data_IF_310391975645
#
_entry.id   IF_310391975645
#
_cell.length_a   1.000
_cell.length_b   1.000
_cell.length_c   1.000
_cell.angle_alpha   90.00
_cell.angle_beta   90.00
_cell.angle_gamma   90.00
#
_symmetry.space_group_name_H-M   'P 1'
#
loop_
_entity.id
_entity.type
_entity.pdbx_description
1 polymer ?
#
# COMPACT_ATOMS: atom_id res chain seq x y z
N UNK A 1 -15.86 -6.00 -15.68
CA UNK A 1 -14.51 -7.08 -14.53
C UNK A 1 -14.73 -6.87 -12.92
N UNK A 2 -14.64 -6.30 -12.39
CA UNK A 2 -14.77 -5.90 -10.51
C UNK A 2 -16.28 -6.40 -10.17
N UNK A 3 -17.52 -6.26 -10.93
CA UNK A 3 -18.73 -6.75 -10.92
C UNK A 3 -18.82 -7.89 -11.06
N UNK A 4 -18.13 -8.21 -12.36
CA UNK A 4 -18.30 -9.83 -12.49
C UNK A 4 -17.63 -10.88 -11.47
N UNK A 5 -16.28 -10.42 -10.89
CA UNK A 5 -15.48 -11.07 -10.31
C UNK A 5 -16.48 -11.40 -8.69
N UNK A 6 -17.11 -9.91 -8.24
CA UNK A 6 -17.75 -10.28 -7.30
C UNK A 6 -19.19 -10.91 -7.12
N UNK A 7 -19.95 -11.19 -8.38
CA UNK A 7 -21.02 -11.87 -8.60
C UNK A 7 -20.43 -13.41 -8.82
N UNK A 8 -19.32 -13.36 -9.35
CA UNK A 8 -18.33 -14.85 -9.34
C UNK A 8 -18.03 -15.36 -8.10
N UNK A 9 -17.62 -14.34 -6.96
CA UNK A 9 -17.19 -14.54 -5.57
C UNK A 9 -18.56 -15.23 -5.14
N UNK A 10 -19.99 -14.30 -4.85
CA UNK A 10 -21.11 -14.71 -4.77
C UNK A 10 -21.24 -16.01 -4.74
N UNK A 11 -21.02 -16.59 -6.16
CA UNK A 11 -22.05 -17.62 -6.92
C UNK A 11 -20.97 -18.99 -6.56
N UNK A 12 -19.71 -18.82 -6.70
CA UNK A 12 -18.72 -20.09 -6.74
C UNK A 12 -17.88 -20.24 -5.04
N UNK A 13 -17.86 -18.92 -4.61
CA UNK A 13 -16.74 -18.77 -3.38
C UNK A 13 -17.30 -18.19 -2.20
N UNK A 14 -18.94 -18.59 -2.05
CA UNK A 14 -19.46 -17.83 -0.99
C UNK A 14 -18.83 -17.89 0.29
N UNK A 15 -17.73 -18.82 0.81
CA UNK A 15 -17.32 -19.00 1.84
C UNK A 15 -15.90 -18.57 2.40
N UNK A 16 -15.14 -17.78 1.19
CA UNK A 16 -14.07 -17.63 1.24
C UNK A 16 -13.58 -16.43 1.95
N UNK A 17 -13.08 -16.96 2.64
CA UNK A 17 -11.97 -16.15 4.02
C UNK A 17 -11.92 -14.55 3.61
N UNK A 18 -10.91 -14.50 2.83
CA UNK A 18 -10.34 -13.17 2.20
C UNK A 18 -9.90 -12.83 1.15
N UNK A 19 -10.43 -11.70 0.59
CA UNK A 19 -9.79 -11.17 -1.32
C UNK A 19 -9.37 -9.95 -0.69
N UNK A 20 -8.29 -9.98 -1.65
CA UNK A 20 -7.23 -8.75 -2.03
C UNK A 20 -7.34 -8.32 -3.47
N UNK A 21 -7.68 -7.67 -3.40
CA UNK A 21 -8.09 -6.29 -4.82
C UNK A 21 -6.48 -6.01 -5.08
N UNK A 22 -6.06 -6.39 -6.25
CA UNK A 22 -4.67 -5.98 -6.71
C UNK A 22 -4.47 -5.26 -8.08
N UNK A 23 -5.58 -5.19 -8.67
CA UNK A 23 -6.24 -4.43 -10.11
C UNK A 23 -6.77 -3.05 -9.89
N UNK A 24 -6.31 -1.96 -10.84
CA UNK A 24 -6.34 -0.78 -10.67
C UNK A 24 -7.53 -0.51 -11.32
N UNK A 25 -8.79 0.58 -11.12
CA UNK A 25 -7.87 1.78 -9.70
C UNK A 25 -8.21 0.67 -8.55
N UNK A 26 -7.64 0.12 -7.87
CA UNK A 26 -7.38 -0.02 -6.94
C UNK A 26 -8.92 -0.22 -5.75
N UNK A 27 -8.87 0.90 -5.17
CA UNK A 27 -10.17 1.30 -4.31
C UNK A 27 -11.34 1.14 -4.92
N UNK A 28 -11.18 1.73 -6.12
CA UNK A 28 -12.83 1.64 -6.55
C UNK A 28 -12.89 -0.24 -6.69
N UNK A 29 -12.08 -0.52 -7.49
CA UNK A 29 -12.32 -1.72 -7.67
C UNK A 29 -12.72 -3.07 -6.34
N UNK A 30 -12.22 -2.70 -5.73
CA UNK A 30 -12.16 -3.01 -4.11
C UNK A 30 -13.55 -3.28 -3.68
N UNK A 31 -14.18 -1.48 -3.94
CA UNK A 31 -15.44 -1.13 -3.75
C UNK A 31 -16.60 -2.26 -4.84
N UNK A 32 -16.31 -2.04 -5.27
CA UNK A 32 -17.46 -2.42 -6.36
C UNK A 32 -17.38 -3.99 -6.09
N UNK A 33 -16.17 -4.68 -6.01
CA UNK A 33 -16.38 -6.50 -5.68
C UNK A 33 -16.60 -6.46 -4.36
N UNK A 34 -16.77 -5.60 -3.41
CA UNK A 34 -17.83 -5.90 -1.81
C UNK A 34 -18.23 -6.10 -2.16
N UNK A 35 -19.31 -4.85 -2.95
CA UNK A 35 -20.84 -4.41 -3.06
C UNK A 35 -21.48 -5.60 -3.97
N UNK A 36 -20.43 -6.60 -4.82
CA UNK A 36 -21.34 -7.36 -5.77
C UNK A 36 -21.57 -8.61 -4.74
N UNK A 37 -20.05 -9.02 -3.99
CA UNK A 37 -19.77 -10.41 -3.65
C UNK A 37 -20.52 -10.30 -2.53
N UNK A 38 -21.51 -9.75 -1.71
CA UNK A 38 -21.91 -10.78 -0.48
C UNK A 38 -21.05 -10.73 0.61
N UNK A 39 -19.96 -10.20 0.48
CA UNK A 39 -18.83 -10.66 1.42
C UNK A 39 -18.76 -9.25 2.76
N UNK A 40 -18.64 -9.40 3.91
CA UNK A 40 -18.25 -8.53 4.81
C UNK A 40 -16.90 -7.75 4.60
N UNK A 41 -16.94 -6.23 4.93
CA UNK A 41 -15.82 -5.04 4.51
C UNK A 41 -15.06 -5.62 5.14
N UNK A 42 -14.74 -6.67 6.17
CA UNK A 42 -13.23 -6.72 6.86
C UNK A 42 -12.60 -8.26 6.02
N UNK A 43 -13.63 -8.77 4.84
CA UNK A 43 -13.11 -9.71 4.26
C UNK A 43 -12.71 -9.40 2.46
N UNK A 44 -12.81 -7.77 2.21
CA UNK A 44 -11.99 -7.47 1.46
C UNK A 44 -11.06 -6.35 1.73
N UNK A 45 -10.12 -6.32 1.14
CA UNK A 45 -8.84 -5.29 0.92
C UNK A 45 -8.62 -5.30 -0.18
N UNK A 46 -7.99 -3.99 -0.29
CA UNK A 46 -6.70 -3.60 -1.75
C UNK A 46 -5.50 -3.63 -1.23
N UNK A 47 -4.94 -4.16 -1.83
CA UNK A 47 -3.11 -3.70 -2.24
C UNK A 47 -2.48 -2.38 -2.56
N UNK A 48 -2.12 -1.96 -0.84
CA UNK A 48 -1.71 -0.52 -1.07
C UNK A 48 0.10 -0.45 -0.70
N UNK A 49 0.35 -1.37 -0.32
CA UNK A 49 1.91 -1.66 0.53
C UNK A 49 2.80 -1.16 -0.30
N UNK A 50 2.59 -1.68 -1.43
CA UNK A 50 3.70 -1.36 -2.31
C UNK A 50 4.29 0.08 -2.43
N UNK A 51 3.77 0.81 -2.29
CA UNK A 51 4.19 2.76 -2.16
C UNK A 51 4.82 2.58 -0.75
N UNK A 52 4.23 1.89 0.09
CA UNK A 52 5.21 2.00 1.77
C UNK A 52 6.66 1.68 1.23
N UNK A 53 6.61 0.35 0.66
CA UNK A 53 7.57 -0.71 0.46
C UNK A 53 8.73 0.70 -0.24
N UNK A 54 8.44 1.29 -1.15
CA UNK A 54 9.30 1.84 -2.28
C UNK A 54 9.29 3.35 -1.19
N UNK A 55 9.09 3.37 -0.39
CA UNK A 55 9.31 4.69 0.58
C UNK A 55 10.53 4.06 1.39
N UNK A 56 10.29 2.59 2.26
CA UNK A 56 11.59 2.10 2.52
C UNK A 56 12.85 1.98 2.02
N UNK A 57 12.60 1.54 0.92
CA UNK A 57 13.57 1.05 0.05
C UNK A 57 14.13 2.48 -0.13
N UNK A 58 13.81 3.47 -0.65
CA UNK A 58 14.63 4.68 -1.06
C UNK A 58 15.50 5.42 0.39
N UNK A 59 14.50 5.22 1.60
CA UNK A 59 15.20 5.89 2.61
C UNK A 59 16.40 4.82 2.79
N UNK A 60 16.28 3.60 2.84
CA UNK A 60 17.20 2.79 3.58
C UNK A 60 18.42 2.96 2.10
N UNK A 61 18.29 3.16 0.87
CA UNK A 61 19.45 3.55 -0.13
C UNK A 61 20.14 4.56 0.60
N UNK A 62 18.93 5.13 0.47
CA UNK A 62 19.83 7.32 1.33
C UNK A 62 20.67 7.24 2.20
N UNK A 63 20.16 6.61 3.50
CA UNK A 63 21.38 6.29 4.78
C UNK A 63 22.00 5.05 4.70
N UNK A 64 22.27 4.30 3.93
CA UNK A 64 22.78 2.93 3.72
C UNK A 64 22.86 2.13 5.11
N UNK A 65 21.25 1.56 4.82
CA UNK A 65 21.22 1.13 6.30
C UNK A 65 20.16 -0.16 6.15
N UNK A 66 19.55 -1.16 6.34
CA UNK A 66 18.79 -1.97 6.11
C UNK A 66 17.60 -1.50 5.61
N UNK A 67 16.89 -2.16 4.96
CA UNK A 67 15.03 -2.26 4.98
C UNK A 67 14.14 -2.09 6.28
N UNK A 68 15.11 -3.34 6.96
CA UNK A 68 13.95 -3.27 8.19
C UNK A 68 14.64 -2.32 9.25
N UNK A 69 15.33 -1.60 9.24
CA UNK A 69 16.04 -0.64 10.05
C UNK A 69 15.03 1.08 9.63
N UNK A 70 13.88 1.27 8.71
CA UNK A 70 13.40 1.46 8.38
C UNK A 70 12.28 1.56 9.02
N UNK A 71 11.73 2.17 9.68
CA UNK A 71 10.43 1.73 10.61
C UNK A 71 9.16 2.63 10.53
N UNK A 72 8.01 2.65 10.16
CA UNK A 72 6.85 3.73 10.44
C UNK A 72 6.85 4.75 9.20
N UNK A 73 7.37 4.06 7.89
CA UNK A 73 7.46 4.29 6.61
C UNK A 73 6.09 4.08 5.28
N UNK A 74 4.86 4.95 5.84
CA UNK A 74 3.73 4.16 5.16
C UNK A 74 3.53 5.36 4.60
N UNK A 75 3.15 5.22 3.40
CA UNK A 75 2.08 6.10 2.50
C UNK A 75 0.62 5.91 2.70
N UNK A 76 -0.38 6.84 2.13
CA UNK A 76 -1.75 6.39 2.70
C UNK A 76 -2.23 7.37 1.29
N UNK A 77 -3.82 7.16 1.40
CA UNK A 77 -4.31 8.11 0.36
C UNK A 77 -4.64 7.39 -1.24
N UNK A 78 -4.96 7.48 -2.09
CA UNK A 78 -5.09 6.68 -3.39
C UNK A 78 -3.55 6.63 -4.34
N UNK A 79 -3.97 5.06 -4.37
CA UNK A 79 -2.56 5.11 -5.38
C UNK A 79 -2.03 5.85 -6.67
N UNK A 80 -1.04 6.96 -6.50
CA UNK A 80 -0.46 7.75 -7.76
C UNK A 80 -0.64 8.78 -7.36
N UNK A 81 -1.19 10.04 -7.95
CA UNK A 81 -0.81 11.40 -7.77
C UNK A 81 -1.70 11.67 -6.11
N UNK A 82 -2.49 10.93 -5.99
CA UNK A 82 -3.32 11.58 -4.55
C UNK A 82 -2.50 10.68 -3.10
N UNK A 83 -1.75 10.17 -3.62
CA UNK A 83 -0.66 9.54 -2.11
C UNK A 83 -0.57 10.87 -1.52
N UNK A 84 -0.68 10.55 -0.32
CA UNK A 84 0.30 10.98 0.75
C UNK A 84 1.39 10.30 1.09
N UNK A 85 2.30 11.30 1.39
CA UNK A 85 3.89 10.54 1.99
C UNK A 85 4.02 11.51 3.12
N UNK A 86 4.24 10.64 4.02
CA UNK A 86 4.40 11.15 5.55
C UNK A 86 5.58 10.70 6.18
N UNK A 87 6.72 11.55 6.63
CA UNK A 87 7.90 11.82 6.87
C UNK A 87 7.67 11.90 8.78
N UNK A 88 6.76 11.76 9.52
CA UNK A 88 6.28 12.81 10.71
C UNK A 88 6.43 10.94 11.52
N UNK A 89 6.13 9.71 11.25
CA UNK A 89 6.17 8.80 12.27
C UNK A 89 7.58 7.81 11.40
N UNK A 90 8.35 8.15 11.01
CA UNK A 90 9.22 7.37 10.10
C UNK A 90 10.84 7.35 11.22
N UNK A 91 11.25 6.75 11.57
CA UNK A 91 12.55 6.14 12.24
C UNK A 91 13.04 5.89 10.94
N UNK A 92 14.72 6.09 11.05
CA UNK A 92 16.15 5.31 10.31
C UNK A 92 16.65 4.95 11.52
N UNK A 93 17.26 3.69 11.46
CA UNK A 93 17.59 3.08 12.38
C UNK A 93 17.46 3.81 13.92
N UNK A 94 16.56 3.81 14.15
CA UNK A 94 15.95 4.30 15.62
C UNK A 94 15.53 6.05 15.60
N UNK A 95 16.58 6.51 14.60
CA UNK A 95 16.30 8.11 14.90
C UNK A 95 15.26 8.63 14.34
N UNK A 96 14.27 9.48 14.77
CA UNK A 96 13.42 10.44 14.08
C UNK A 96 13.55 10.75 12.31
N UNK A 97 12.90 10.34 11.69
CA UNK A 97 13.20 11.36 10.21
C UNK A 97 12.54 12.70 10.36
N UNK A 98 12.35 13.01 11.20
CA UNK A 98 11.93 14.72 11.17
C UNK A 98 13.21 15.51 11.57
N UNK A 99 13.72 14.76 12.86
CA UNK A 99 14.84 15.23 13.43
C UNK A 99 16.49 15.41 12.02
N UNK A 100 15.84 14.27 10.31
CA UNK A 100 17.13 14.50 9.70
C UNK A 100 16.95 15.47 8.31
N UNK A 101 15.50 15.46 8.40
CA UNK A 101 15.30 16.81 7.23
C UNK A 101 15.31 17.97 7.74
N UNK A 102 16.12 18.60 6.34
CA UNK A 102 16.49 20.04 6.45
C UNK A 102 17.87 19.71 7.12
N UNK A 103 18.49 18.83 7.71
CA UNK A 103 19.86 19.19 7.90
C UNK A 103 20.63 18.92 6.68
N UNK A 104 22.13 19.50 6.48
CA UNK A 104 22.89 19.11 5.88
C UNK A 104 22.74 17.64 5.07
N UNK A 105 22.76 16.57 5.51
CA UNK A 105 22.51 15.50 5.26
C UNK A 105 21.25 15.01 4.67
N UNK A 106 20.20 15.50 4.91
CA UNK A 106 18.90 15.29 4.27
C UNK A 106 18.55 16.83 3.90
N UNK A 107 18.77 17.14 3.07
CA UNK A 107 18.31 18.59 2.63
C UNK A 107 16.09 18.74 2.45
N UNK A 108 15.19 19.41 2.93
CA UNK A 108 14.39 19.35 2.47
C UNK A 108 13.87 19.18 1.17
N UNK A 109 14.55 20.01 0.13
CA UNK A 109 14.38 19.52 -1.05
C UNK A 109 14.57 18.18 -1.64
N UNK A 110 15.81 17.54 -0.59
CA UNK A 110 15.69 16.15 -1.77
C UNK A 110 14.58 15.31 -0.85
N UNK A 111 13.92 15.60 0.29
CA UNK A 111 13.02 15.42 1.08
C UNK A 111 11.82 15.06 -0.27
N UNK A 112 11.55 16.48 -0.79
CA UNK A 112 10.43 16.48 -1.40
C UNK A 112 11.05 15.82 -2.63
N UNK A 113 11.75 15.80 -3.43
CA UNK A 113 12.25 14.81 -4.76
C UNK A 113 11.92 13.62 -4.76
N UNK A 114 12.49 12.66 -3.00
CA UNK A 114 11.77 11.67 -3.13
C UNK A 114 10.56 10.96 -2.88
N UNK A 115 9.50 11.90 -2.38
CA UNK A 115 8.57 12.02 -2.28
C UNK A 115 7.51 11.90 -3.34
N UNK A 116 8.33 12.97 -4.70
CA UNK A 116 7.46 12.97 -5.62
C UNK A 116 7.98 11.42 -6.73
N UNK A 117 9.25 10.97 -6.27
CA UNK A 117 10.05 9.94 -6.86
C UNK A 117 9.06 8.42 -6.70
N UNK A 118 8.91 8.51 -5.24
CA UNK A 118 8.06 7.45 -5.05
C UNK A 118 6.79 7.54 -5.35
N UNK A 119 5.78 8.32 -5.11
CA UNK A 119 5.29 8.51 -5.97
C UNK A 119 4.53 8.11 -7.41
N UNK A 120 5.83 8.65 -8.57
CA UNK A 120 6.11 8.16 -9.40
C UNK A 120 6.62 7.00 -9.70
N UNK A 121 6.87 6.08 -8.87
CA UNK A 121 7.58 5.00 -8.97
C UNK A 121 6.89 4.06 -9.50
N UNK A 122 5.71 3.81 -9.70
CA UNK A 122 5.23 2.88 -10.54
C UNK A 122 5.26 2.91 -11.62
N UNK A 123 5.19 4.41 -12.65
CA UNK A 123 5.14 4.65 -13.89
C UNK A 123 6.42 4.75 -14.37
N UNK A 124 7.52 4.88 -13.65
CA UNK A 124 8.73 4.69 -13.98
C UNK A 124 9.47 3.33 -14.45
N UNK A 125 8.77 2.48 -13.24
CA UNK A 125 8.75 1.11 -13.89
C UNK A 125 8.28 0.23 -14.78
N UNK A 126 6.91 0.82 -15.52
CA UNK A 126 6.26 0.47 -16.50
C UNK A 126 7.11 1.19 -17.72
N UNK A 127 7.58 2.60 -17.91
CA UNK A 127 8.44 3.44 -18.93
C UNK A 127 9.50 2.47 -18.47
N UNK A 128 10.06 1.78 -18.65
CA UNK A 128 11.32 0.71 -18.20
C UNK A 128 11.52 -0.72 -18.28
N UNK A 129 10.41 -1.24 -17.96
CA UNK A 129 10.12 -2.72 -17.98
C UNK A 129 8.97 -2.98 -19.53
N UNK A 130 7.90 -1.72 -20.16
CA UNK A 130 6.94 -2.00 -20.93
C UNK A 130 5.58 -2.60 -19.98
N UNK A 131 5.95 -2.48 -18.92
CA UNK A 131 4.34 -3.89 -18.08
C UNK A 131 4.70 -3.08 -16.54
N UNK A 132 3.79 -3.19 -16.16
CA UNK A 132 3.74 -3.37 -14.44
C UNK A 132 4.42 -4.26 -13.88
N UNK A 133 4.99 -4.01 -12.38
CA UNK A 133 5.63 -4.80 -11.83
C UNK A 133 4.40 -5.95 -11.34
N UNK A 134 4.98 -7.63 -10.95
CA UNK A 134 4.64 -8.64 -10.62
C UNK A 134 4.43 -9.19 -9.14
N UNK A 135 5.93 -8.87 -9.26
CA UNK A 135 6.54 -10.20 -8.30
C UNK A 135 6.47 -9.01 -7.21
N UNK A 136 6.45 -7.97 -6.79
CA UNK A 136 6.24 -7.51 -5.18
C UNK A 136 4.82 -7.32 -4.90
N UNK A 137 3.72 -6.83 -5.89
CA UNK A 137 2.23 -7.18 -5.92
C UNK A 137 2.19 -8.91 -5.10
N UNK A 138 2.91 -9.88 -5.70
CA UNK A 138 2.73 -10.77 -5.60
C UNK A 138 3.01 -12.04 -4.21
N UNK A 139 4.33 -11.23 -3.80
CA UNK A 139 4.85 -11.21 -2.60
C UNK A 139 3.78 -10.71 -1.48
N UNK A 140 3.89 -9.64 -1.80
CA UNK A 140 2.92 -8.57 -0.43
C UNK A 140 1.41 -9.37 -0.04
N UNK A 141 1.21 -9.74 -1.49
CA UNK A 141 -0.54 -9.93 -1.50
C UNK A 141 -0.59 -11.83 -0.53
N UNK A 142 0.43 -12.83 -0.57
CA UNK A 142 0.52 -13.84 -0.33
C UNK A 142 1.36 -13.41 1.31
N UNK A 143 2.00 -12.38 1.70
CA UNK A 143 2.12 -12.08 2.99
C UNK A 143 0.83 -11.30 3.73
N UNK A 144 0.09 -10.83 2.89
CA UNK A 144 -1.21 -9.98 3.70
C UNK A 144 -2.30 -11.45 3.71
N UNK A 145 -2.45 -12.47 2.96
CA UNK A 145 -3.40 -13.49 3.55
C UNK A 145 -2.28 -14.21 4.35
N UNK A 146 -1.30 -14.27 4.36
CA UNK A 146 -0.83 -15.72 5.73
C UNK A 146 -1.08 -14.89 6.75
N UNK A 147 -1.17 -13.40 6.92
CA UNK A 147 -1.14 -13.10 8.65
C UNK A 147 -3.11 -13.20 8.31
N UNK A 148 -3.63 -12.86 7.49
CA UNK A 148 -5.38 -13.39 7.75
C UNK A 148 -5.47 -14.66 8.47
N UNK A 149 -4.66 -15.98 7.50
CA UNK A 149 -4.70 -16.96 8.43
C UNK A 149 -4.26 -17.10 9.62
N UNK A 150 -3.57 -16.08 10.30
CA UNK A 150 -3.08 -16.44 11.85
C UNK A 150 -1.31 -16.68 11.89
N UNK A 151 -1.05 -16.01 10.81
CA UNK A 151 0.27 -16.29 10.18
C UNK A 151 0.96 -14.67 11.21
N UNK A 152 2.12 -14.30 10.70
CA UNK A 152 2.86 -13.03 10.95
C UNK A 152 1.86 -12.06 10.70
N UNK A 153 2.02 -10.98 11.45
CA UNK A 153 1.48 -9.57 11.35
C UNK A 153 1.47 -8.49 10.03
N UNK A 154 0.57 -8.56 9.21
CA UNK A 154 0.92 -7.94 7.83
C UNK A 154 0.62 -6.38 8.61
N UNK A 155 1.98 -5.22 8.77
CA UNK A 155 1.44 -3.95 8.98
C UNK A 155 1.63 -2.80 7.99
N UNK A 156 1.00 -3.15 6.83
CA UNK A 156 0.98 -2.02 6.07
C UNK A 156 -0.21 -1.23 5.54
N UNK A 157 -0.31 -0.18 5.30
CA UNK A 157 -1.69 0.25 4.73
C UNK A 157 -2.29 -0.53 3.69
N UNK A 158 -3.88 -0.79 3.98
CA UNK A 158 -4.48 -1.21 2.93
C UNK A 158 -5.64 -0.42 2.74
N UNK A 159 -6.41 -0.63 1.84
CA UNK A 159 -8.02 -0.39 1.21
C UNK A 159 -8.73 -1.28 2.24
N UNK A 160 -10.11 -0.06 2.83
CA UNK A 160 -10.92 -0.66 3.10
C UNK A 160 -12.12 0.14 3.35
N UNK A 161 -13.35 -0.62 3.19
CA UNK A 161 -14.34 -0.35 3.90
C UNK A 161 -14.64 0.36 4.89
N UNK A 162 -14.94 1.29 5.78
CA UNK A 162 -14.87 1.94 6.60
C UNK A 162 -16.07 2.49 7.01
N UNK A 163 -16.78 2.10 8.25
CA UNK A 163 -18.05 2.69 8.59
C UNK A 163 -17.99 2.87 9.89
N UNK A 164 -17.94 4.69 10.25
CA UNK A 164 -17.80 4.77 11.43
C UNK A 164 -18.83 6.27 11.85
N UNK A 165 -18.63 6.77 12.92
CA UNK A 165 -19.38 7.51 13.34
C UNK A 165 -19.42 9.81 12.43
N UNK A 166 -17.81 8.93 11.99
CA UNK A 166 -17.04 10.45 11.23
C UNK A 166 -17.20 10.01 9.57
N UNK A 167 -17.46 8.77 9.13
CA UNK A 167 -16.94 8.42 7.98
C UNK A 167 -17.99 7.29 7.38
N UNK A 168 -19.40 8.13 7.31
CA UNK A 168 -20.48 6.50 6.80
C UNK A 168 -20.12 6.21 5.56
N UNK A 169 -19.49 6.59 4.80
CA UNK A 169 -19.70 6.21 3.10
C UNK A 169 -18.03 6.25 2.39
N UNK A 170 -17.05 6.04 3.34
CA UNK A 170 -15.46 5.42 2.61
C UNK A 170 -15.14 3.49 2.93
#
# INVERSE_FOLDING_TARGET
>A
IAEDLGKNIKTYCPDVKHVVIIFNPADLTGLVTLLYSGLKPSQVTTLAALDSTRLQSALAKKFGVMQNQIVGAHTFGGHGEQMAVFGSAVKVAGKPLSEIIGTPEFPVEEWEQMKNDVTKGGAAIIKLRGRSSFQSPSLLSVEMIASVMGGKKFAYPAGTYVKTEKYDHI
#
